data_IF_713833321239
#
_entry.id   IF_713833321239
#
_cell.length_a   1.000
_cell.length_b   1.000
_cell.length_c   1.000
_cell.angle_alpha   90.00
_cell.angle_beta   90.00
_cell.angle_gamma   90.00
#
_symmetry.space_group_name_H-M   'P 1'
#
loop_
_entity.id
_entity.type
_entity.pdbx_description
1 polymer ?
#
# COMPACT_ATOMS: atom_id res chain seq x y z
N UNK A 1 6.03 -5.14 7.52
CA UNK A 1 4.72 -5.47 6.91
C UNK A 1 5.25 -6.79 6.60
N UNK A 2 4.10 -7.70 7.11
CA UNK A 2 3.75 -8.87 7.11
C UNK A 2 2.81 -9.72 6.23
N UNK A 3 3.46 -10.73 5.15
CA UNK A 3 2.57 -11.56 4.07
C UNK A 3 2.74 -12.73 4.27
N UNK A 4 1.46 -13.31 4.80
CA UNK A 4 1.46 -14.66 4.81
C UNK A 4 0.68 -15.52 3.83
N UNK A 5 1.06 -16.46 3.49
CA UNK A 5 0.02 -17.31 2.37
C UNK A 5 -0.29 -18.69 2.19
N UNK A 6 -0.87 -19.49 1.77
CA UNK A 6 -0.96 -20.76 1.44
C UNK A 6 -1.57 -21.26 0.18
N UNK A 7 -1.13 -22.09 0.13
CA UNK A 7 -1.73 -22.72 -1.25
C UNK A 7 -2.64 -24.02 -1.16
N UNK A 8 -4.03 -23.89 -1.37
CA UNK A 8 -4.31 -25.41 -1.64
C UNK A 8 -4.87 -25.99 -2.36
N UNK A 9 -4.62 -27.37 -2.84
CA UNK A 9 -5.46 -27.85 -3.75
C UNK A 9 -6.24 -29.17 -3.04
N UNK A 10 -7.21 -29.21 -3.77
CA UNK A 10 -8.24 -30.64 -3.96
C UNK A 10 -8.54 -31.25 -4.58
N UNK A 11 -8.63 -32.57 -4.40
CA UNK A 11 -8.23 -33.57 -5.37
C UNK A 11 -9.13 -33.72 -6.37
N UNK A 12 -8.73 -34.22 -7.56
CA UNK A 12 -9.45 -34.26 -8.77
C UNK A 12 -8.93 -33.36 -9.61
N UNK A 13 -10.00 -32.92 -10.18
CA UNK A 13 -9.28 -31.79 -11.56
C UNK A 13 -9.66 -30.26 -11.12
N UNK A 14 -9.66 -30.30 -9.92
CA UNK A 14 -9.57 -29.02 -9.62
C UNK A 14 -8.34 -28.28 -9.20
N UNK A 15 -8.59 -26.99 -9.67
CA UNK A 15 -7.56 -25.85 -9.75
C UNK A 15 -6.94 -25.61 -8.41
N UNK A 16 -5.43 -25.46 -7.77
CA UNK A 16 -5.09 -24.96 -6.79
C UNK A 16 -5.19 -23.18 -6.34
N UNK A 17 -5.77 -22.89 -5.53
CA UNK A 17 -6.05 -21.77 -5.07
C UNK A 17 -4.74 -20.72 -4.26
N UNK A 18 -4.08 -20.36 -4.24
CA UNK A 18 -3.10 -19.35 -3.65
C UNK A 18 -4.31 -18.27 -2.85
N UNK A 19 -3.80 -18.41 -1.47
CA UNK A 19 -4.89 -17.15 -0.36
C UNK A 19 -3.54 -16.63 0.49
N UNK A 20 -3.77 -15.38 -0.01
CA UNK A 20 -2.93 -14.26 0.80
C UNK A 20 -3.42 -13.07 1.72
N UNK A 21 -2.69 -13.11 2.87
CA UNK A 21 -3.03 -11.78 3.31
C UNK A 21 -1.46 -10.64 3.52
N UNK A 22 -1.93 -9.33 3.34
CA UNK A 22 -0.80 -8.29 3.37
C UNK A 22 -1.22 -7.41 4.35
N UNK A 23 -0.12 -7.79 5.77
CA UNK A 23 -0.92 -6.43 6.70
C UNK A 23 0.59 -5.83 7.08
N UNK A 24 0.34 -4.46 6.83
CA UNK A 24 1.19 -3.36 7.88
C UNK A 24 1.31 -2.75 9.34
N UNK A 25 2.44 -3.32 9.59
CA UNK A 25 2.67 -2.59 11.01
C UNK A 25 3.13 -1.39 11.24
N UNK A 26 2.53 -1.28 12.73
CA UNK A 26 2.02 0.19 13.04
C UNK A 26 2.92 1.20 12.68
N UNK A 27 4.11 1.28 12.74
CA UNK A 27 5.32 2.17 11.81
C UNK A 27 5.36 2.57 10.49
N UNK A 28 4.45 1.64 9.62
CA UNK A 28 4.79 1.87 8.57
C UNK A 28 3.34 2.40 8.29
N UNK A 29 1.88 2.37 8.98
CA UNK A 29 0.64 3.28 8.68
C UNK A 29 0.98 4.72 8.81
N UNK A 30 2.32 5.02 9.83
CA UNK A 30 2.22 6.29 10.18
C UNK A 30 2.85 6.83 9.73
N UNK A 31 3.60 6.44 8.37
CA UNK A 31 4.29 7.29 7.07
C UNK A 31 3.52 7.01 5.56
N UNK A 32 1.92 6.89 5.81
CA UNK A 32 1.07 7.13 4.70
C UNK A 32 1.50 6.47 3.30
N UNK A 33 2.83 5.47 3.26
CA UNK A 33 3.14 5.10 1.93
C UNK A 33 1.64 4.74 1.08
N UNK A 34 2.37 5.12 -0.47
CA UNK A 34 1.26 5.01 -1.39
C UNK A 34 0.91 3.61 -1.54
N UNK A 35 -0.23 2.74 -2.30
CA UNK A 35 -0.33 1.60 -2.33
C UNK A 35 1.09 1.12 -3.36
N UNK A 36 1.62 0.97 -3.25
CA UNK A 36 2.12 -0.28 -3.68
C UNK A 36 2.56 -1.55 -4.77
N UNK A 37 2.56 -1.63 -5.73
CA UNK A 37 2.18 -2.30 -7.00
C UNK A 37 3.00 -3.34 -7.46
N UNK A 38 3.10 -4.84 -7.70
CA UNK A 38 4.20 -5.38 -8.88
C UNK A 38 3.43 -6.03 -9.40
N UNK A 39 4.18 -6.30 -10.64
CA UNK A 39 3.83 -7.46 -11.95
C UNK A 39 4.34 -8.42 -11.22
N UNK A 40 3.81 -9.58 -11.20
CA UNK A 40 4.36 -10.86 -10.25
C UNK A 40 4.33 -11.89 -11.83
N UNK A 41 5.18 -12.68 -11.40
CA UNK A 41 5.43 -14.08 -12.14
C UNK A 41 4.22 -14.92 -12.07
N UNK A 42 3.42 -14.58 -11.36
CA UNK A 42 2.51 -16.00 -11.08
C UNK A 42 1.70 -16.29 -11.89
N UNK A 43 1.30 -17.41 -13.04
CA UNK A 43 0.57 -16.80 -13.80
C UNK A 43 -0.58 -17.54 -14.11
N UNK A 44 -1.72 -16.45 -14.81
CA UNK A 44 -3.18 -16.60 -14.50
C UNK A 44 -3.54 -17.91 -15.22
N UNK A 45 -4.06 -18.61 -14.80
CA UNK A 45 -5.02 -20.12 -15.88
C UNK A 45 -5.57 -19.34 -16.73
N UNK A 46 -5.56 -19.80 -17.98
CA UNK A 46 -7.02 -19.53 -19.18
C UNK A 46 -7.76 -20.05 -18.44
N UNK A 47 -8.92 -19.10 -18.38
CA UNK A 47 -9.90 -18.94 -17.82
C UNK A 47 -10.45 -19.64 -16.53
N UNK A 48 -9.74 -18.74 -15.26
CA UNK A 48 -8.97 -18.07 -13.86
C UNK A 48 -10.49 -18.15 -13.26
N UNK A 49 -11.80 -18.00 -13.55
CA UNK A 49 -12.61 -18.11 -13.45
C UNK A 49 -13.95 -19.71 -13.06
N UNK A 50 -12.97 -20.64 -13.87
CA UNK A 50 -13.31 -21.65 -14.02
C UNK A 50 -12.05 -22.59 -12.97
N UNK A 51 -13.18 -22.97 -11.58
CA UNK A 51 -12.43 -24.03 -10.20
C UNK A 51 -11.47 -25.02 -10.72
N UNK A 52 -11.90 -25.48 -11.93
CA UNK A 52 -11.46 -27.33 -12.62
C UNK A 52 -10.55 -27.14 -13.82
N UNK A 53 -9.95 -28.10 -14.54
CA UNK A 53 -9.18 -28.24 -15.48
C UNK A 53 -9.08 -29.51 -15.89
N UNK A 54 -10.01 -30.56 -16.84
CA UNK A 54 -9.53 -31.51 -16.85
C UNK A 54 -8.48 -31.83 -17.80
N UNK A 55 -8.19 -33.40 -17.98
CA UNK A 55 -7.38 -33.90 -19.00
C UNK A 55 -7.55 -33.45 -20.14
N UNK A 56 -6.50 -33.05 -21.32
CA UNK A 56 -6.51 -32.21 -22.72
C UNK A 56 -7.06 -30.97 -22.38
N UNK A 57 -7.46 -30.16 -21.41
CA UNK A 57 -7.83 -28.57 -21.46
C UNK A 57 -6.53 -27.90 -21.18
N UNK A 58 -7.12 -26.48 -21.49
CA UNK A 58 -6.07 -25.21 -20.84
C UNK A 58 -4.89 -25.56 -20.72
N UNK A 59 -4.18 -25.17 -19.68
CA UNK A 59 -3.11 -25.46 -19.12
C UNK A 59 -2.21 -26.92 -19.18
N UNK A 60 -3.53 -28.13 -18.85
CA UNK A 60 -3.21 -29.13 -19.25
C UNK A 60 -3.46 -30.05 -20.83
N UNK A 61 -4.00 -29.12 -21.59
CA UNK A 61 -3.36 -29.17 -23.14
C UNK A 61 -1.66 -28.29 -23.36
N UNK A 62 -1.23 -27.95 -22.58
CA UNK A 62 -0.44 -27.13 -22.55
C UNK A 62 -0.69 -25.51 -23.37
N UNK A 63 -1.80 -25.37 -22.92
CA UNK A 63 -2.08 -23.75 -23.64
C UNK A 63 -1.31 -22.77 -22.58
N UNK A 64 -0.94 -21.57 -23.05
CA UNK A 64 -0.70 -20.56 -22.41
C UNK A 64 -1.34 -19.73 -21.51
N UNK A 65 -0.79 -19.55 -20.49
CA UNK A 65 -1.33 -18.44 -19.75
C UNK A 65 -2.09 -17.47 -20.26
N UNK A 66 -3.52 -16.72 -19.35
CA UNK A 66 -4.11 -15.70 -19.86
C UNK A 66 -3.17 -14.57 -19.92
N UNK A 67 -2.10 -14.57 -19.07
CA UNK A 67 -1.37 -13.59 -18.15
C UNK A 67 -0.68 -13.78 -16.69
N UNK A 68 -0.09 -12.73 -16.16
CA UNK A 68 -0.07 -12.65 -15.07
C UNK A 68 -0.51 -11.90 -13.70
N UNK A 69 -0.51 -12.74 -12.91
CA UNK A 69 -1.32 -11.78 -11.67
C UNK A 69 -0.35 -10.52 -11.10
N UNK A 70 -1.89 -9.02 -10.70
CA UNK A 70 -0.59 -7.96 -9.86
C UNK A 70 -0.97 -8.65 -8.59
N UNK A 71 0.40 -8.19 -7.86
CA UNK A 71 0.53 -8.29 -6.52
C UNK A 71 0.57 -7.11 -5.86
N UNK A 72 -0.01 -6.59 -4.83
CA UNK A 72 0.38 -5.28 -3.81
C UNK A 72 -0.20 -5.64 -2.35
N UNK A 73 0.34 -3.94 -1.76
CA UNK A 73 -0.17 -3.76 -0.60
C UNK A 73 -1.49 -3.06 -0.37
N UNK A 74 -1.89 -3.63 1.13
CA UNK A 74 -3.42 -2.54 1.16
C UNK A 74 -2.59 -1.18 1.06
N UNK A 75 -3.63 -0.07 1.76
CA UNK A 75 -3.51 0.99 1.57
C UNK A 75 -2.87 1.40 2.68
N UNK A 76 -2.61 2.41 3.33
CA UNK A 76 -2.23 2.76 5.04
C UNK A 76 -3.74 3.05 6.00
N UNK A 77 -4.64 3.71 5.18
CA UNK A 77 -5.98 4.13 5.79
C UNK A 77 -6.35 1.98 6.40
N UNK A 78 -6.59 1.30 5.70
CA UNK A 78 -7.42 -0.62 5.75
C UNK A 78 -6.03 -1.28 6.62
N UNK A 79 -5.01 -0.72 5.92
CA UNK A 79 -3.62 -1.80 6.79
C UNK A 79 -3.67 -3.24 6.52
N UNK A 80 -4.60 -3.64 5.90
CA UNK A 80 -4.52 -5.24 5.58
C UNK A 80 -5.53 -5.69 4.45
N UNK A 81 -4.75 -6.49 3.58
CA UNK A 81 -5.46 -6.95 2.19
C UNK A 81 -5.67 -8.63 2.66
N UNK A 82 -6.77 -8.89 1.81
CA UNK A 82 -6.63 -10.86 1.78
C UNK A 82 -6.97 -10.60 -0.06
N UNK A 83 -6.27 -11.71 -0.82
CA UNK A 83 -6.79 -11.83 -1.81
C UNK A 83 -6.74 -13.40 -2.09
N UNK A 84 -7.17 -14.04 -2.91
CA UNK A 84 -7.97 -15.23 -3.51
C UNK A 84 -7.19 -15.04 -5.10
N UNK A 85 -6.30 -16.32 -5.54
CA UNK A 85 -5.74 -15.89 -7.15
C UNK A 85 -6.01 -17.54 -7.13
N UNK A 86 -6.06 -17.93 -8.07
CA UNK A 86 -6.09 -19.55 -8.83
C UNK A 86 -5.14 -19.83 -9.61
N UNK A 87 -4.22 -21.13 -9.32
CA UNK A 87 -2.99 -21.20 -9.94
C UNK A 87 -3.62 -21.91 -10.89
N UNK A 88 -3.17 -22.40 -11.83
CA UNK A 88 -2.69 -23.10 -13.21
C UNK A 88 -2.78 -25.10 -12.48
N UNK A 89 -3.11 -25.71 -12.65
CA UNK A 89 -2.87 -27.25 -12.76
C UNK A 89 -1.52 -27.26 -12.86
N UNK A 90 -0.91 -28.29 -11.71
CA UNK A 90 0.40 -28.74 -12.25
C UNK A 90 0.46 -30.30 -11.91
N UNK A 91 1.32 -31.14 -12.39
CA UNK A 91 1.33 -32.07 -11.61
C UNK A 91 2.46 -32.45 -10.27
N UNK A 92 3.00 -31.38 -10.00
CA UNK A 92 3.88 -31.63 -9.34
C UNK A 92 3.68 -30.90 -8.26
N UNK A 93 2.12 -29.87 -8.24
CA UNK A 93 2.24 -28.67 -7.52
C UNK A 93 3.01 -27.63 -6.83
N UNK A 94 4.09 -27.55 -7.99
CA UNK A 94 5.37 -26.84 -7.07
C UNK A 94 5.19 -25.29 -8.16
N UNK A 95 5.05 -24.54 -7.37
CA UNK A 95 4.69 -22.96 -7.14
C UNK A 95 6.00 -21.86 -7.11
N UNK A 96 7.01 -22.18 -7.49
CA UNK A 96 8.18 -21.09 -6.94
C UNK A 96 7.90 -19.73 -6.98
N UNK A 97 7.76 -19.34 -7.84
CA UNK A 97 7.45 -18.25 -8.64
C UNK A 97 6.33 -17.39 -7.22
N UNK A 98 5.69 -18.30 -6.54
CA UNK A 98 4.65 -17.28 -5.58
C UNK A 98 5.30 -16.62 -4.53
N UNK A 99 6.49 -17.70 -4.17
CA UNK A 99 7.40 -17.55 -2.90
C UNK A 99 8.48 -15.95 -4.01
N UNK A 100 8.79 -15.94 -5.20
CA UNK A 100 9.24 -15.36 -5.29
C UNK A 100 9.08 -13.80 -5.63
N UNK A 101 7.58 -13.27 -5.94
CA UNK A 101 6.55 -12.85 -6.04
C UNK A 101 6.56 -11.92 -5.28
N UNK A 102 6.36 -12.90 -3.83
CA UNK A 102 5.88 -12.12 -2.76
C UNK A 102 7.65 -11.38 -2.42
N UNK A 103 8.79 -12.34 -2.34
CA UNK A 103 9.89 -11.98 -2.34
C UNK A 103 9.83 -10.48 -3.15
N UNK A 104 9.57 -9.74 -4.50
CA UNK A 104 9.64 -8.91 -5.27
C UNK A 104 9.02 -7.62 -4.49
N UNK A 105 7.59 -7.83 -4.13
CA UNK A 105 6.57 -7.20 -3.59
C UNK A 105 7.37 -6.58 -2.24
N UNK A 106 7.65 -7.41 -1.21
CA UNK A 106 8.36 -7.02 -0.07
C UNK A 106 9.66 -5.93 -0.29
N UNK A 107 10.33 -6.20 -1.06
CA UNK A 107 11.89 -5.43 -1.95
C UNK A 107 10.98 -4.14 -2.20
N UNK A 108 9.81 -4.29 -3.12
CA UNK A 108 9.64 -2.97 -3.66
C UNK A 108 8.62 -2.09 -2.58
N UNK A 109 7.75 -2.71 -1.56
CA UNK A 109 7.42 -1.96 -0.37
C UNK A 109 8.61 -1.33 0.23
N UNK A 110 9.95 -2.06 1.11
CA UNK A 110 10.62 -1.70 1.58
C UNK A 110 11.56 -0.46 1.09
N UNK A 111 11.39 -0.45 -0.05
CA UNK A 111 12.18 0.71 -1.15
C UNK A 111 11.85 2.08 -0.74
N UNK A 112 9.84 1.85 -1.27
CA UNK A 112 9.41 2.96 -0.70
C UNK A 112 9.10 3.56 1.04
N UNK A 113 9.27 2.47 1.62
CA UNK A 113 9.27 2.65 2.92
C UNK A 113 10.57 3.80 3.40
N UNK A 114 11.84 3.07 3.13
CA UNK A 114 12.87 3.63 3.24
C UNK A 114 12.87 5.24 2.42
N UNK A 115 12.65 5.55 1.45
CA UNK A 115 12.00 6.69 0.76
C UNK A 115 11.02 7.72 1.75
N UNK A 116 9.87 7.14 1.97
CA UNK A 116 9.14 7.90 2.37
C UNK A 116 9.63 8.11 4.54
N UNK A 117 10.90 6.86 4.86
CA UNK A 117 11.13 7.64 5.77
C UNK A 117 12.40 8.37 6.06
N UNK A 118 13.03 8.83 4.62
CA UNK A 118 13.97 9.91 4.98
C UNK A 118 13.15 11.33 4.82
N UNK A 119 12.11 11.27 4.51
CA UNK A 119 11.08 12.29 4.53
C UNK A 119 11.05 12.92 5.96
N UNK A 120 11.96 13.62 6.48
CA UNK A 120 11.92 14.20 8.34
C UNK A 120 10.76 15.09 8.75
N UNK A 121 10.55 14.79 10.12
CA UNK A 121 8.90 15.57 10.68
C UNK A 121 9.89 16.93 10.42
N UNK A 122 9.13 17.96 11.02
CA UNK A 122 9.05 19.41 11.04
C UNK A 122 7.77 19.96 11.62
N UNK A 123 8.20 20.64 13.05
CA UNK A 123 7.34 21.34 13.69
C UNK A 123 7.55 22.91 13.68
N UNK A 124 7.11 23.85 13.10
CA UNK A 124 7.48 25.22 13.23
C UNK A 124 6.52 26.09 13.82
N UNK A 125 6.78 26.70 14.87
CA UNK A 125 6.09 27.95 16.08
C UNK A 125 6.50 29.31 14.84
N UNK A 126 5.79 30.56 14.64
CA UNK A 126 6.06 31.71 14.26
C UNK A 126 5.06 32.65 15.05
N UNK A 127 5.59 33.64 15.22
CA UNK A 127 5.23 34.81 15.70
C UNK A 127 5.27 35.95 15.38
N UNK A 128 4.68 37.04 14.74
CA UNK A 128 4.45 38.20 13.87
C UNK A 128 3.72 39.30 15.00
N UNK A 129 4.83 40.18 15.71
CA UNK A 129 4.07 41.09 16.08
C UNK A 129 4.63 42.76 15.63
N UNK A 130 3.57 43.81 16.01
CA UNK A 130 4.01 45.26 15.26
C UNK A 130 5.80 45.05 15.58
N UNK A 131 6.12 45.84 14.59
CA UNK A 131 7.53 46.85 15.14
C UNK A 131 7.66 47.72 16.14
N UNK A 132 8.84 47.75 16.81
CA UNK A 132 8.97 48.71 17.80
C UNK A 132 8.61 49.81 17.38
N UNK A 133 9.07 50.28 15.90
CA UNK A 133 8.77 51.49 15.26
C UNK A 133 7.30 51.79 14.91
N UNK A 134 6.57 50.95 14.32
CA UNK A 134 5.26 51.35 14.14
C UNK A 134 4.56 51.39 15.42
N UNK A 135 5.17 50.27 16.61
CA UNK A 135 4.07 50.96 18.07
C UNK A 135 4.25 52.17 18.29
N UNK A 136 5.65 52.55 17.99
CA UNK A 136 5.78 54.07 18.59
C UNK A 136 4.91 55.13 17.76
N UNK A 137 5.18 54.83 16.66
CA UNK A 137 4.37 55.92 15.88
C UNK A 137 2.49 55.84 16.03
N UNK A 138 2.08 54.92 16.20
CA UNK A 138 0.83 54.81 16.40
C UNK A 138 0.48 55.18 18.39
N UNK A 139 1.35 54.84 19.29
CA UNK A 139 1.28 54.95 20.93
C UNK A 139 0.76 56.29 21.04
N UNK A 140 0.75 57.86 20.31
CA UNK A 140 0.39 58.84 20.50
C UNK A 140 -0.96 59.29 20.61
N UNK A 141 -1.39 58.83 19.10
CA UNK A 141 -2.41 58.43 18.97
C UNK A 141 -3.94 57.90 19.63
N UNK A 142 -3.26 56.78 19.46
CA UNK A 142 -4.23 55.83 20.69
C UNK A 142 -4.27 55.99 21.83
N UNK A 143 -3.66 56.80 22.19
CA UNK A 143 -3.36 57.33 23.45
C UNK A 143 -4.40 58.87 23.51
N UNK A 144 -4.59 59.42 22.06
CA UNK A 144 -5.42 60.77 22.39
C UNK A 144 -6.85 59.80 22.37
N UNK A 145 -7.02 59.52 21.75
CA UNK A 145 -8.71 58.46 21.27
C UNK A 145 -8.84 57.88 23.02
N UNK A 146 -8.02 57.52 23.58
CA UNK A 146 -8.33 56.80 25.01
C UNK A 146 -9.10 57.73 25.82
N UNK A 147 -8.25 59.13 25.36
CA UNK A 147 -8.33 60.39 27.15
C UNK A 147 -9.87 60.98 26.54
N UNK A 148 -10.11 61.03 25.30
CA UNK A 148 -11.02 61.98 24.82
C UNK A 148 -12.48 60.60 25.25
N UNK A 149 -12.28 59.98 24.85
CA UNK A 149 -13.01 58.39 25.20
C UNK A 149 -13.77 58.79 26.77
N UNK A 150 -12.24 59.08 27.62
CA UNK A 150 -13.20 59.10 29.17
C UNK A 150 -13.31 60.67 29.72
N UNK A 151 -13.20 61.69 28.99
CA UNK A 151 -13.69 62.83 29.40
C UNK A 151 -15.72 62.97 28.80
N UNK A 152 -16.19 61.52 28.30
CA UNK A 152 -17.92 61.46 28.19
C UNK A 152 -18.29 61.02 29.31
#
# INVERSE_FOLDING_TARGET
>A
MRITWHIVKKRGNLRPELVYDVVLEGHEKALALPYVRVDSTIPEPPSSWQAHCYPGQHERAGAAPAGFYQLATPNHATGTLRQTLRLPWRQDNAYPEVEASFAALRRAFEMALAEAGASQPMDMWGELTLTAGLKRDLAPSLMADRLLGLAQ
#
